data_IF_614522812551
#
_entry.id   IF_614522812551
#
_cell.length_a   1.000
_cell.length_b   1.000
_cell.length_c   1.000
_cell.angle_alpha   90.00
_cell.angle_beta   90.00
_cell.angle_gamma   90.00
#
_symmetry.space_group_name_H-M   'P 1'
#
loop_
_entity.id
_entity.type
_entity.pdbx_description
1 polymer ?
#
# COMPACT_ATOMS: atom_id res chain seq x y z
N UNK A 1 29.19 23.53 33.35
CA UNK A 1 28.37 22.95 34.48
C UNK A 1 26.82 22.52 34.07
N UNK A 2 26.32 23.84 33.75
CA UNK A 2 25.11 23.15 33.06
C UNK A 2 24.62 23.00 32.23
N UNK A 3 25.31 23.58 30.48
CA UNK A 3 25.30 22.78 29.73
C UNK A 3 25.75 21.16 29.84
N UNK A 4 26.48 20.87 30.64
CA UNK A 4 26.51 19.25 30.41
C UNK A 4 25.97 18.28 31.02
N UNK A 5 25.02 19.14 32.20
CA UNK A 5 24.23 18.22 32.96
C UNK A 5 22.60 18.08 31.78
N UNK A 6 22.40 19.29 30.82
CA UNK A 6 21.66 19.17 30.13
C UNK A 6 21.77 18.28 28.86
N UNK A 7 23.03 18.13 28.63
CA UNK A 7 23.09 16.80 27.28
C UNK A 7 23.35 15.42 28.22
N UNK A 8 22.96 15.56 29.23
CA UNK A 8 23.41 14.24 30.15
C UNK A 8 21.51 14.15 30.32
N UNK A 9 21.11 15.00 30.51
CA UNK A 9 19.62 14.21 31.21
C UNK A 9 18.91 14.34 29.60
N UNK A 10 19.08 15.00 28.45
CA UNK A 10 19.16 14.54 26.93
C UNK A 10 19.68 13.15 26.61
N UNK A 11 20.72 12.51 26.78
CA UNK A 11 21.12 11.52 26.37
C UNK A 11 20.03 10.55 27.52
N UNK A 12 20.36 10.51 28.76
CA UNK A 12 19.41 9.63 29.22
C UNK A 12 18.15 9.91 29.01
N UNK A 13 17.49 10.49 28.59
CA UNK A 13 15.76 10.41 28.22
C UNK A 13 16.02 9.71 26.89
N UNK A 14 16.55 9.78 25.85
CA UNK A 14 17.17 8.70 24.76
C UNK A 14 17.56 7.49 25.04
N UNK A 15 18.21 7.18 26.03
CA UNK A 15 18.49 5.71 26.16
C UNK A 15 17.06 5.03 26.99
N UNK A 16 16.41 5.77 28.06
CA UNK A 16 15.32 5.57 28.81
C UNK A 16 14.05 5.35 27.04
N UNK A 17 13.61 5.97 26.47
CA UNK A 17 13.15 5.78 25.38
C UNK A 17 13.30 5.04 24.27
N UNK A 18 14.92 4.42 24.14
CA UNK A 18 15.19 3.78 22.91
C UNK A 18 14.86 2.18 24.00
N UNK A 19 15.51 1.84 25.24
CA UNK A 19 14.97 1.02 26.43
C UNK A 19 13.75 0.78 25.81
N UNK A 20 12.76 1.52 26.32
CA UNK A 20 11.23 1.10 26.72
C UNK A 20 10.76 0.98 25.18
N UNK A 21 10.87 1.39 24.13
CA UNK A 21 10.85 0.75 23.24
C UNK A 21 11.69 -0.46 22.61
N UNK A 22 12.58 -1.24 23.00
CA UNK A 22 12.82 -2.41 22.72
C UNK A 22 12.44 -3.53 23.70
N UNK A 23 12.27 -2.94 25.57
CA UNK A 23 11.24 -4.03 26.16
C UNK A 23 10.13 -4.28 25.94
N UNK A 24 9.23 -3.23 25.99
CA UNK A 24 7.81 -3.11 25.38
C UNK A 24 7.48 -3.46 24.53
N UNK A 25 7.74 -2.81 23.16
CA UNK A 25 7.44 -2.96 22.04
C UNK A 25 7.97 -4.35 20.88
N UNK A 26 8.89 -4.31 21.44
CA UNK A 26 9.11 -5.97 20.43
C UNK A 26 8.61 -7.02 20.46
N UNK A 27 8.77 -7.38 22.59
CA UNK A 27 7.82 -8.62 23.27
C UNK A 27 5.94 -8.41 22.43
N UNK A 28 5.69 -7.50 22.79
CA UNK A 28 4.01 -7.28 22.14
C UNK A 28 4.22 -7.72 20.29
N UNK A 29 4.92 -7.43 19.74
CA UNK A 29 4.99 -7.12 18.04
C UNK A 29 5.39 -8.83 17.79
N UNK A 30 5.95 -9.41 18.73
CA UNK A 30 6.32 -11.05 18.60
C UNK A 30 5.11 -11.67 18.92
N UNK A 31 4.46 -11.12 20.47
CA UNK A 31 3.29 -12.25 20.58
C UNK A 31 1.76 -11.64 20.13
N UNK A 32 1.96 -10.53 19.30
CA UNK A 32 0.77 -10.42 18.40
C UNK A 32 0.92 -11.35 17.50
N UNK A 33 2.82 -11.10 16.60
CA UNK A 33 2.86 -11.94 15.29
C UNK A 33 2.22 -13.35 15.67
N UNK A 34 2.30 -13.80 16.62
CA UNK A 34 2.27 -15.52 17.28
C UNK A 34 0.80 -15.42 17.26
N UNK A 35 0.07 -15.07 18.43
CA UNK A 35 -1.45 -15.23 18.12
C UNK A 35 -2.14 -15.17 16.89
N UNK A 36 -1.51 -14.48 15.62
CA UNK A 36 -2.36 -13.82 14.71
C UNK A 36 -1.41 -15.47 13.66
N UNK A 37 -0.45 -15.61 14.06
CA UNK A 37 -0.08 -17.32 13.09
C UNK A 37 -0.76 -18.35 13.96
N UNK A 38 -1.24 -18.11 14.95
CA UNK A 38 -2.11 -19.17 15.60
C UNK A 38 -3.65 -19.06 15.18
N UNK A 39 -3.99 -17.91 14.85
CA UNK A 39 -5.13 -17.23 14.18
C UNK A 39 -5.39 -17.83 12.71
N UNK A 40 -4.26 -17.74 12.01
CA UNK A 40 -3.72 -17.80 10.42
C UNK A 40 -4.23 -19.84 10.31
N UNK A 41 -3.59 -20.33 11.07
CA UNK A 41 -3.17 -22.36 11.35
C UNK A 41 -4.34 -22.78 11.69
N UNK A 42 -5.74 -22.14 12.35
CA UNK A 42 -6.97 -22.24 13.35
C UNK A 42 -8.09 -21.76 11.71
N UNK A 43 -7.88 -20.61 10.85
CA UNK A 43 -8.75 -20.54 9.53
C UNK A 43 -8.19 -21.55 8.63
N UNK A 44 -7.91 -22.97 8.53
CA UNK A 44 -7.85 -23.13 7.71
C UNK A 44 -6.73 -23.03 6.45
N UNK A 45 -5.68 -22.17 7.10
CA UNK A 45 -4.15 -21.44 5.78
C UNK A 45 -3.47 -23.17 5.76
N UNK A 46 -3.95 -24.05 5.85
CA UNK A 46 -3.04 -25.36 5.53
C UNK A 46 -2.54 -25.86 4.18
N UNK A 47 -1.93 -24.26 3.18
CA UNK A 47 -1.66 -24.90 1.75
C UNK A 47 0.06 -25.16 2.69
N UNK A 48 0.65 -25.99 2.43
CA UNK A 48 2.06 -25.89 2.76
C UNK A 48 2.81 -24.74 1.29
N UNK A 49 2.96 -23.48 1.24
CA UNK A 49 3.87 -22.82 1.10
C UNK A 49 5.48 -23.06 0.92
N UNK A 50 6.06 -24.03 0.83
CA UNK A 50 7.32 -23.83 1.15
C UNK A 50 8.19 -22.66 0.52
N UNK A 51 8.05 -21.48 1.27
CA UNK A 51 9.16 -20.01 0.85
C UNK A 51 9.02 -19.60 -0.60
N UNK A 52 7.62 -19.83 -1.42
CA UNK A 52 7.67 -18.80 -2.68
C UNK A 52 7.98 -17.56 -3.09
N UNK A 53 8.01 -17.51 -4.10
CA UNK A 53 8.16 -16.41 -4.77
C UNK A 53 7.25 -15.49 -4.43
N UNK A 54 7.00 -13.88 -3.92
CA UNK A 54 5.80 -13.28 -4.21
C UNK A 54 6.47 -12.48 -5.55
N UNK A 55 5.63 -12.15 -6.15
CA UNK A 55 5.02 -11.48 -7.27
C UNK A 55 4.44 -10.13 -7.04
N UNK A 56 4.81 -8.95 -7.37
CA UNK A 56 3.83 -7.73 -7.16
C UNK A 56 4.13 -6.85 -8.51
N UNK A 57 3.36 -6.74 -8.85
CA UNK A 57 2.50 -5.99 -10.69
C UNK A 57 2.27 -5.05 -10.55
N UNK A 58 2.62 -4.03 -10.46
CA UNK A 58 1.96 -2.56 -10.79
C UNK A 58 1.43 -2.76 -12.43
N UNK A 59 0.08 -3.33 -13.13
CA UNK A 59 -0.27 -3.19 -14.01
C UNK A 59 -0.33 -1.75 -14.75
N UNK A 60 0.00 -1.42 -16.16
CA UNK A 60 -0.16 -0.78 -16.66
C UNK A 60 -2.21 -0.68 -17.39
N UNK A 61 -2.73 0.20 -16.72
CA UNK A 61 -4.33 0.42 -16.39
C UNK A 61 -4.22 2.09 -17.23
N UNK A 62 -3.14 2.57 -17.53
CA UNK A 62 -3.33 3.89 -18.08
C UNK A 62 -3.00 4.74 -16.73
N UNK A 63 -3.96 6.07 -16.58
CA UNK A 63 -3.89 6.59 -15.44
C UNK A 63 -4.91 6.07 -14.56
N UNK A 64 -4.02 5.62 -13.22
CA UNK A 64 -4.76 4.75 -12.05
C UNK A 64 -4.42 3.81 -11.49
N UNK A 65 -4.63 3.10 -10.40
CA UNK A 65 -3.88 2.34 -9.74
C UNK A 65 -4.76 0.76 -10.02
N UNK A 66 -3.70 0.03 -10.23
CA UNK A 66 -4.12 -1.36 -10.06
C UNK A 66 -2.96 -2.96 -10.12
N UNK A 67 -2.37 -3.20 -8.46
CA UNK A 67 -1.22 -3.60 -7.97
C UNK A 67 -1.96 -5.37 -7.71
N UNK A 68 -1.50 -5.99 -8.53
CA UNK A 68 -1.50 -7.17 -7.70
C UNK A 68 -0.64 -7.82 -7.21
N UNK A 69 -0.71 -8.87 -6.70
CA UNK A 69 0.50 -9.60 -5.35
C UNK A 69 0.00 -11.16 -5.77
N UNK A 70 0.84 -11.73 -6.27
CA UNK A 70 0.74 -13.44 -6.71
C UNK A 70 1.78 -13.85 -5.81
N UNK A 71 1.20 -14.80 -5.18
CA UNK A 71 2.14 -16.18 -4.70
C UNK A 71 1.52 -17.57 -5.67
N UNK A 72 2.20 -18.81 -4.91
CA UNK A 72 1.84 -19.80 -5.29
C UNK A 72 0.27 -20.10 -4.90
N UNK A 73 -0.87 -19.85 -5.91
CA UNK A 73 -2.63 -20.37 -5.50
C UNK A 73 -2.94 -19.12 -4.65
N UNK A 74 -2.33 -17.87 -4.47
CA UNK A 74 -3.11 -16.44 -4.28
C UNK A 74 -2.87 -15.48 -4.80
N UNK A 75 -3.52 -14.65 -4.99
CA UNK A 75 -3.61 -13.54 -5.81
C UNK A 75 -4.75 -12.48 -4.94
N UNK A 76 -3.96 -11.08 -5.22
CA UNK A 76 -4.53 -10.23 -4.36
C UNK A 76 -4.62 -9.18 -4.92
N UNK A 77 -5.82 -8.34 -4.90
CA UNK A 77 -5.12 -6.57 -5.58
C UNK A 77 -5.33 -5.47 -4.45
N UNK A 78 -4.49 -4.43 -5.08
CA UNK A 78 -4.33 -2.84 -4.53
C UNK A 78 -5.14 -2.45 -5.14
N UNK A 79 -6.69 -2.06 -5.46
CA UNK A 79 -7.01 -1.05 -6.91
C UNK A 79 -7.28 -2.02 -7.56
N UNK A 80 -7.74 -1.25 -8.51
CA UNK A 80 -8.42 -1.65 -9.70
C UNK A 80 -9.03 -1.30 -10.66
N UNK A 81 -8.25 -0.35 -10.89
CA UNK A 81 -8.31 1.00 -12.40
C UNK A 81 -9.52 1.82 -12.34
N UNK A 82 -9.58 2.31 -13.78
CA UNK A 82 -10.27 3.55 -13.74
C UNK A 82 -11.13 2.41 -15.05
N UNK A 83 -12.55 2.77 -14.45
CA UNK A 83 -13.87 1.76 -15.24
C UNK A 83 -13.92 1.76 -17.18
N UNK A 84 -13.52 3.11 -16.92
CA UNK A 84 -13.17 2.68 -19.07
C UNK A 84 -11.87 2.53 -19.33
N UNK A 85 -10.72 1.86 -18.37
CA UNK A 85 -10.06 1.28 -18.49
C UNK A 85 -9.70 -0.17 -18.07
N UNK A 86 -10.97 -0.87 -18.22
CA UNK A 86 -11.12 -2.40 -18.05
C UNK A 86 -10.75 -3.01 -18.91
N UNK A 87 -10.76 -3.05 -20.00
CA UNK A 87 -9.84 -4.17 -21.26
C UNK A 87 -8.43 -3.87 -20.62
N UNK A 88 -7.52 -2.91 -20.02
CA UNK A 88 -6.12 -3.17 -19.66
C UNK A 88 -5.39 -3.51 -18.46
N UNK A 89 -6.85 -3.77 -17.83
CA UNK A 89 -6.81 -4.44 -16.40
C UNK A 89 -6.84 -6.29 -16.73
N UNK A 90 -7.96 -6.12 -17.58
CA UNK A 90 -8.54 -7.45 -18.14
C UNK A 90 -6.76 -8.44 -18.55
N UNK A 91 -6.54 -7.45 -19.61
CA UNK A 91 -5.69 -7.89 -20.26
C UNK A 91 -4.26 -7.92 -19.34
N UNK A 92 -4.16 -7.41 -18.77
CA UNK A 92 -2.97 -7.48 -17.44
C UNK A 92 -2.97 -8.78 -16.82
N UNK A 93 -3.99 -8.87 -16.12
CA UNK A 93 -4.72 -10.30 -15.15
C UNK A 93 -4.61 -11.06 -16.49
N UNK A 94 -4.98 -11.47 -17.56
CA UNK A 94 -4.72 -12.50 -18.63
C UNK A 94 -3.24 -12.60 -18.66
N UNK A 95 -2.23 -11.72 -19.11
CA UNK A 95 -1.21 -11.58 -19.26
C UNK A 95 -0.16 -12.83 -17.50
N UNK A 96 -1.07 -11.98 -16.73
CA UNK A 96 -0.50 -12.57 -15.02
C UNK A 96 -1.12 -13.96 -14.79
N UNK A 97 -1.64 -14.69 -16.18
CA UNK A 97 -2.64 -15.91 -15.97
C UNK A 97 -3.46 -16.08 -14.83
N UNK A 98 -4.18 -14.77 -14.32
CA UNK A 98 -4.91 -14.80 -13.41
C UNK A 98 -6.24 -15.26 -13.37
N UNK A 99 -7.02 -16.69 -12.71
CA UNK A 99 -8.01 -17.66 -12.52
C UNK A 99 -9.07 -16.41 -11.38
N UNK A 100 -8.20 -16.14 -10.56
CA UNK A 100 -9.04 -16.21 -9.44
C UNK A 100 -8.73 -14.84 -8.59
N UNK A 101 -8.70 -13.79 -8.01
CA UNK A 101 -8.72 -12.95 -7.18
C UNK A 101 -9.40 -13.41 -5.77
N UNK A 102 -8.20 -13.54 -4.90
CA UNK A 102 -9.46 -13.74 -3.69
C UNK A 102 -9.70 -12.42 -2.95
N UNK A 103 -8.78 -11.43 -2.57
CA UNK A 103 -9.00 -9.79 -2.27
C UNK A 103 -8.76 -8.80 -3.16
N UNK A 104 -9.22 -8.18 -2.40
CA UNK A 104 -9.35 -6.42 -3.10
C UNK A 104 -9.43 -5.47 -2.22
N UNK A 105 -8.32 -5.02 -1.80
CA UNK A 105 -7.94 -3.79 -1.13
C UNK A 105 -8.33 -2.51 -2.50
N UNK A 106 -9.59 -1.96 -1.69
CA UNK A 106 -9.48 -0.42 -2.29
C UNK A 106 -8.94 0.75 -1.39
N UNK A 107 -8.25 1.24 -1.90
CA UNK A 107 -7.06 1.99 -1.34
C UNK A 107 -8.29 3.37 -0.98
N UNK A 108 -8.74 3.96 -1.40
CA UNK A 108 -9.86 5.33 -1.74
C UNK A 108 -11.37 5.23 -2.74
N UNK A 109 -11.94 5.62 -2.72
CA UNK A 109 -13.20 5.65 -3.47
C UNK A 109 -12.84 6.84 -4.60
N UNK A 110 -11.82 6.94 -4.96
CA UNK A 110 -12.29 7.66 -6.63
C UNK A 110 -12.17 6.08 -7.62
N UNK A 111 -12.26 7.01 -9.07
CA UNK A 111 -12.95 6.35 -10.12
C UNK A 111 -11.66 5.47 -10.67
N UNK A 112 -10.40 6.14 -10.56
CA UNK A 112 -9.05 5.55 -11.08
C UNK A 112 -8.66 4.75 -10.35
N UNK A 113 -8.90 4.19 -9.27
CA UNK A 113 -8.97 3.24 -8.03
C UNK A 113 -9.54 2.30 -7.76
N UNK A 114 -11.30 2.46 -7.45
CA UNK A 114 -12.06 1.16 -6.94
C UNK A 114 -12.90 1.07 -8.67
N UNK A 115 -12.84 1.83 -9.51
CA UNK A 115 -13.72 1.55 -11.01
C UNK A 115 -14.29 0.51 -11.31
N UNK A 116 -13.25 -0.46 -11.07
CA UNK A 116 -13.47 -2.51 -11.48
C UNK A 116 -13.56 -2.73 -10.42
N UNK A 117 -14.08 -2.60 -9.08
CA UNK A 117 -14.13 -3.56 -8.38
C UNK A 117 -14.85 -4.46 -8.16
N UNK A 118 -16.02 -4.21 -8.47
CA UNK A 118 -17.46 -4.89 -8.93
C UNK A 118 -17.41 -5.81 -10.29
N UNK A 119 -16.41 -5.43 -11.12
CA UNK A 119 -16.65 -6.77 -11.78
C UNK A 119 -15.06 -7.25 -11.94
N UNK A 120 -14.15 -7.00 -11.59
CA UNK A 120 -13.33 -7.73 -10.87
C UNK A 120 -13.78 -8.99 -9.46
N UNK A 121 -14.56 -8.66 -9.11
CA UNK A 121 -15.25 -9.00 -7.70
C UNK A 121 -16.18 -10.39 -8.45
N UNK A 122 -16.87 -10.05 -9.74
CA UNK A 122 -17.76 -10.77 -10.16
C UNK A 122 -17.24 -12.10 -11.01
N UNK A 123 -15.82 -11.30 -11.86
CA UNK A 123 -15.73 -12.04 -12.53
C UNK A 123 -14.42 -12.98 -12.37
N UNK A 124 -13.66 -12.84 -11.06
CA UNK A 124 -12.43 -13.37 -10.53
C UNK A 124 -12.78 -13.89 -9.04
N UNK A 125 -14.10 -14.22 -9.03
CA UNK A 125 -14.79 -14.37 -7.69
C UNK A 125 -13.94 -13.82 -6.31
N UNK A 126 -13.83 -12.69 -6.47
CA UNK A 126 -13.23 -12.20 -4.78
C UNK A 126 -14.46 -12.51 -3.51
N UNK A 127 -13.93 -12.78 -2.68
CA UNK A 127 -14.24 -13.27 -1.15
C UNK A 127 -14.03 -12.54 -0.08
N UNK A 128 -12.84 -11.32 -0.42
CA UNK A 128 -13.30 -10.39 0.33
C UNK A 128 -12.59 -9.26 -0.04
N UNK A 129 -13.23 -8.11 0.40
CA UNK A 129 -12.91 -6.66 0.21
C UNK A 129 -12.72 -6.10 1.20
N UNK A 130 -11.33 -5.04 1.63
CA UNK A 130 -11.48 -4.36 2.34
C UNK A 130 -11.28 -2.99 1.61
N UNK A 131 -11.53 -1.99 2.64
CA UNK A 131 -11.58 -0.67 2.43
C UNK A 131 -11.20 0.60 3.24
N UNK A 132 -11.41 1.57 3.23
CA UNK A 132 -11.18 2.92 3.83
C UNK A 132 -12.39 3.49 4.39
N UNK A 133 -13.75 2.78 4.44
CA UNK A 133 -14.97 3.38 4.56
C UNK A 133 -14.86 4.72 4.51
N UNK A 134 -14.47 5.48 2.98
CA UNK A 134 -15.19 6.66 2.82
C UNK A 134 -15.20 6.54 1.35
N UNK A 135 -16.85 6.40 1.56
CA UNK A 135 -17.19 6.36 0.21
C UNK A 135 -17.54 7.73 -0.55
N UNK A 136 -17.58 8.03 -1.74
CA UNK A 136 -17.81 8.86 -2.68
C UNK A 136 -19.23 9.15 -2.68
N UNK A 137 -20.08 9.73 -2.03
CA UNK A 137 -21.48 10.14 -2.50
C UNK A 137 -21.68 10.97 -3.77
N UNK A 138 -21.15 11.17 -4.23
CA UNK A 138 -21.09 12.08 -5.65
C UNK A 138 -20.80 11.05 -6.88
N UNK A 139 -20.01 9.87 -6.60
CA UNK A 139 -19.27 8.94 -7.51
C UNK A 139 -20.23 8.03 -7.40
N UNK A 140 -20.95 7.32 -8.39
CA UNK A 140 -22.15 6.25 -8.74
C UNK A 140 -21.39 4.59 -8.54
N UNK A 141 -20.28 4.86 -8.96
CA UNK A 141 -19.66 3.39 -8.52
C UNK A 141 -19.01 3.36 -7.60
N UNK A 142 -18.91 4.25 -6.48
CA UNK A 142 -18.80 4.48 -5.59
C UNK A 142 -19.94 4.00 -4.24
N UNK A 143 -21.35 4.78 -4.83
CA UNK A 143 -22.19 4.58 -4.04
C UNK A 143 -22.63 3.04 -4.09
N UNK A 144 -22.71 2.83 -5.57
CA UNK A 144 -22.67 0.71 -5.59
C UNK A 144 -22.00 0.20 -5.13
N UNK A 145 -20.59 0.68 -4.77
CA UNK A 145 -19.77 -0.17 -4.34
C UNK A 145 -20.21 -0.56 -2.72
N UNK A 146 -20.27 0.79 -2.23
CA UNK A 146 -20.77 0.79 -1.21
C UNK A 146 -22.02 -0.04 -0.22
N UNK A 147 -22.83 -0.09 -1.29
CA UNK A 147 -24.45 -0.77 -1.35
C UNK A 147 -24.19 -1.76 -1.37
N UNK A 148 -23.37 -2.37 -1.92
CA UNK A 148 -23.03 -4.23 -2.43
C UNK A 148 -22.20 -4.23 -1.02
N UNK A 149 -21.49 -3.66 -0.64
CA UNK A 149 -20.76 -3.69 1.32
C UNK A 149 -21.19 -3.98 2.00
N UNK A 150 -22.61 -2.87 2.13
CA UNK A 150 -23.67 -2.69 3.16
C UNK A 150 -24.59 -4.03 3.11
N UNK A 151 -24.71 -4.48 2.49
CA UNK A 151 -25.23 -5.79 1.88
C UNK A 151 -24.97 -6.90 2.54
N UNK A 152 -23.27 -7.26 2.77
CA UNK A 152 -22.78 -8.29 3.18
C UNK A 152 -22.92 -9.41 1.95
N UNK A 153 -22.83 -9.30 0.57
CA UNK A 153 -22.15 -9.99 -0.32
C UNK A 153 -20.65 -10.46 -0.19
N UNK A 154 -19.86 -9.63 0.08
CA UNK A 154 -18.78 -10.31 0.13
C UNK A 154 -18.49 -10.20 2.11
N UNK A 155 -16.89 -10.71 2.46
CA UNK A 155 -16.60 -10.87 3.37
C UNK A 155 -15.52 -9.21 3.90
N UNK A 156 -16.75 -8.59 3.86
CA UNK A 156 -16.12 -6.80 3.92
C UNK A 156 -15.41 -6.39 5.61
N UNK A 157 -14.46 -5.67 5.50
CA UNK A 157 -13.82 -4.76 6.42
C UNK A 157 -13.39 -3.57 6.24
N UNK A 158 -13.36 -2.29 7.18
CA UNK A 158 -13.24 -1.42 6.98
C UNK A 158 -12.19 -1.11 7.89
N UNK A 159 -10.86 -1.06 7.21
CA UNK A 159 -9.11 -1.23 8.17
C UNK A 159 -9.02 0.52 8.12
N UNK A 160 -8.35 0.30 9.57
CA UNK A 160 -7.89 1.93 10.18
C UNK A 160 -6.13 1.12 10.48
N UNK A 161 -5.43 2.74 10.64
CA UNK A 161 -4.18 2.82 10.93
C UNK A 161 -3.81 1.61 12.64
N UNK A 162 -2.95 0.44 12.34
CA UNK A 162 -2.72 -0.45 13.48
C UNK A 162 -3.58 -1.78 13.04
N UNK A 163 -4.20 -1.76 12.13
CA UNK A 163 -4.63 -3.20 11.30
C UNK A 163 -3.93 -3.83 11.04
N UNK A 164 -3.53 -5.33 10.74
CA UNK A 164 -2.69 -6.05 10.18
C UNK A 164 -3.56 -6.80 9.25
N UNK A 165 -3.36 -7.28 8.00
CA UNK A 165 -4.02 -8.21 7.29
C UNK A 165 -2.88 -9.07 6.78
N UNK A 166 -3.45 -10.64 7.14
CA UNK A 166 -2.08 -11.88 6.80
C UNK A 166 -2.85 -12.05 5.34
N UNK A 167 -1.49 -12.19 4.34
CA UNK A 167 -1.63 -11.97 2.94
C UNK A 167 -1.28 -13.67 2.52
N UNK A 168 -0.64 -14.53 3.53
CA UNK A 168 0.00 -15.94 3.68
C UNK A 168 0.89 -15.79 5.05
N UNK A 169 0.99 -17.13 4.81
CA UNK A 169 1.88 -17.49 6.25
C UNK A 169 3.01 -16.50 6.69
N UNK A 170 4.25 -15.84 5.72
CA UNK A 170 5.08 -15.10 5.80
C UNK A 170 4.83 -13.57 5.13
N UNK A 171 4.12 -13.61 5.00
CA UNK A 171 4.09 -11.95 4.20
C UNK A 171 2.33 -11.55 4.95
N UNK A 172 2.31 -10.15 5.21
CA UNK A 172 1.60 -9.25 5.75
C UNK A 172 1.26 -7.97 4.92
N UNK A 173 0.26 -6.78 5.19
CA UNK A 173 0.50 -5.45 5.49
C UNK A 173 -0.04 -5.16 6.64
N UNK A 174 0.78 -3.99 7.01
CA UNK A 174 0.90 -3.25 8.05
C UNK A 174 -0.36 -2.09 7.67
N UNK A 175 -1.85 -1.97 8.31
CA UNK A 175 -1.95 -0.74 7.74
C UNK A 175 -1.77 0.85 8.48
N UNK A 176 -1.53 1.69 7.81
CA UNK A 176 -0.84 3.16 8.42
C UNK A 176 -1.32 4.59 8.80
N UNK A 177 -2.75 3.99 7.50
CA UNK A 177 -3.55 4.83 6.99
C UNK A 177 -4.73 4.40 6.76
N UNK A 178 -6.33 5.36 7.33
CA UNK A 178 -6.54 6.28 7.59
C UNK A 178 -6.21 5.85 8.51
N UNK A 179 -6.27 6.77 10.16
CA UNK A 179 -5.93 6.86 11.61
C UNK A 179 -7.43 6.88 11.67
N UNK A 180 -7.93 6.22 13.23
CA UNK A 180 -9.51 6.31 13.33
C UNK A 180 -9.87 7.61 13.73
N UNK A 181 -8.89 8.90 13.98
CA UNK A 181 -9.20 9.90 14.62
C UNK A 181 -8.81 10.86 13.32
N UNK A 182 -9.28 10.50 12.06
CA UNK A 182 -8.53 11.23 10.98
C UNK A 182 -9.68 12.43 10.76
N UNK A 183 -9.21 13.92 11.13
CA UNK A 183 -10.66 14.69 11.01
C UNK A 183 -11.36 14.83 9.75
N UNK A 184 -12.77 15.21 10.27
CA UNK A 184 -13.95 15.81 8.43
C UNK A 184 -12.70 16.33 8.02
N UNK A 185 -12.08 17.28 8.23
CA UNK A 185 -11.56 18.41 6.94
C UNK A 185 -10.82 17.43 6.51
N UNK A 186 -9.83 17.19 7.00
CA UNK A 186 -9.06 15.71 6.09
C UNK A 186 -9.24 15.24 4.63
N UNK A 187 -10.39 14.48 5.83
CA UNK A 187 -11.68 12.98 5.17
C UNK A 187 -12.11 13.60 3.94
N UNK A 188 -12.13 15.15 3.73
CA UNK A 188 -13.05 16.10 2.82
C UNK A 188 -12.62 15.67 1.72
N UNK A 189 -10.86 15.63 1.83
CA UNK A 189 -10.27 15.65 0.22
C UNK A 189 -10.02 13.78 0.31
N UNK A 190 -10.80 12.99 -0.57
CA UNK A 190 -11.07 11.24 -0.38
C UNK A 190 -9.49 11.13 -0.80
N UNK A 191 -8.72 11.54 -1.26
CA UNK A 191 -6.83 11.30 -1.13
C UNK A 191 -6.62 10.51 -0.45
N UNK A 192 -6.98 11.82 0.91
CA UNK A 192 -6.33 11.83 2.52
C UNK A 192 -6.56 10.69 3.09
N UNK A 193 -7.66 9.85 2.74
CA UNK A 193 -8.66 8.87 3.38
C UNK A 193 -8.00 7.40 2.87
N UNK A 194 -6.38 7.58 1.76
CA UNK A 194 -6.20 6.56 1.46
C UNK A 194 -5.67 5.38 2.36
N UNK A 195 -6.01 4.30 2.12
CA UNK A 195 -5.54 2.83 2.97
C UNK A 195 -3.97 2.97 2.61
N UNK A 196 -2.92 3.54 3.47
CA UNK A 196 -1.36 3.45 3.33
C UNK A 196 -1.23 1.95 4.30
N UNK A 197 -0.24 1.44 3.30
CA UNK A 197 0.23 0.11 3.53
C UNK A 197 1.51 -0.35 3.58
N UNK A 198 2.22 -0.71 4.64
CA UNK A 198 3.60 -1.42 4.37
C UNK A 198 3.47 -3.42 4.66
N UNK A 199 3.85 -3.37 3.05
CA UNK A 199 3.44 -4.81 2.96
C UNK A 199 4.88 -5.49 3.61
N UNK A 200 5.35 -6.64 4.15
CA UNK A 200 6.17 -7.22 4.87
C UNK A 200 6.25 -8.54 4.53
N UNK A 201 7.36 -9.03 4.15
CA UNK A 201 7.89 -10.34 3.36
C UNK A 201 9.03 -10.87 3.80
N UNK A 202 9.26 -11.23 4.87
CA UNK A 202 11.17 -11.55 5.58
C UNK A 202 10.93 -10.49 5.89
N UNK A 203 12.86 -10.29 5.08
CA UNK A 203 13.33 -8.88 5.44
C UNK A 203 12.73 -7.52 4.20
N UNK A 204 11.76 -8.11 3.15
CA UNK A 204 11.53 -7.20 2.10
C UNK A 204 10.37 -6.65 2.52
N UNK A 205 10.30 -5.41 1.80
CA UNK A 205 9.55 -4.34 2.44
C UNK A 205 8.98 -3.39 1.42
N UNK A 206 7.21 -2.85 1.40
CA UNK A 206 7.27 -1.98 -0.29
C UNK A 206 5.95 -1.66 0.64
N UNK A 207 6.38 0.38 0.13
CA UNK A 207 5.22 0.96 1.09
C UNK A 207 4.64 1.27 -0.46
N UNK A 208 3.04 1.23 -0.18
CA UNK A 208 1.80 2.05 -0.89
C UNK A 208 1.25 2.71 -0.09
N UNK A 209 1.26 3.83 -1.13
CA UNK A 209 0.79 5.41 -0.42
C UNK A 209 -0.90 5.65 -0.84
N UNK A 210 -1.45 4.57 -1.86
CA UNK A 210 -2.43 5.08 -2.44
C UNK A 210 -2.39 6.80 -2.91
N UNK A 211 -3.32 7.59 -2.53
CA UNK A 211 -3.41 8.89 -3.43
C UNK A 211 -3.21 9.80 -2.07
N UNK A 212 -2.93 9.25 -0.93
CA UNK A 212 -2.17 10.23 0.17
C UNK A 212 -1.53 11.27 -0.37
N UNK A 213 -2.16 12.65 0.22
CA UNK A 213 -1.22 14.08 0.16
C UNK A 213 -0.76 14.44 1.30
N UNK A 214 0.07 15.62 0.90
CA UNK A 214 1.10 16.50 1.97
C UNK A 214 0.94 16.23 3.52
N UNK A 215 -0.40 15.81 4.15
CA UNK A 215 -0.85 16.19 5.11
C UNK A 215 -1.16 15.10 5.95
N UNK A 216 -0.98 13.80 4.89
CA UNK A 216 -1.45 12.36 5.70
C UNK A 216 0.44 12.35 5.97
N UNK A 217 0.64 12.43 4.41
CA UNK A 217 2.22 12.42 4.58
C UNK A 217 2.76 12.83 5.59
N UNK A 218 2.91 13.89 6.06
CA UNK A 218 3.48 14.72 7.11
C UNK A 218 3.12 14.06 8.35
N UNK A 219 1.46 13.78 8.60
CA UNK A 219 1.71 12.61 10.06
C UNK A 219 2.40 11.42 10.23
N UNK A 220 2.20 11.09 8.92
CA UNK A 220 3.11 9.47 8.95
C UNK A 220 4.30 9.56 8.88
N UNK A 221 4.93 10.50 8.22
CA UNK A 221 6.57 10.75 8.57
C UNK A 221 7.00 11.38 10.10
N UNK A 222 5.79 12.18 11.27
CA UNK A 222 5.80 12.37 12.70
C UNK A 222 5.47 11.03 13.30
N UNK A 223 4.64 10.03 12.97
CA UNK A 223 4.52 9.20 13.64
C UNK A 223 5.14 7.73 14.04
N UNK A 224 5.25 7.44 12.59
CA UNK A 224 6.60 5.94 12.40
C UNK A 224 7.45 6.62 11.90
N UNK A 225 8.27 7.93 11.45
CA UNK A 225 9.68 8.03 11.51
C UNK A 225 10.42 6.69 10.85
N UNK A 226 10.95 6.58 11.39
CA UNK A 226 12.46 5.38 10.82
C UNK A 226 11.67 3.95 10.33
N UNK A 227 10.16 3.91 10.83
CA UNK A 227 9.92 2.59 10.48
C UNK A 227 8.83 2.80 9.17
N UNK A 228 8.90 3.74 8.02
CA UNK A 228 8.68 3.98 6.83
C UNK A 228 9.70 3.42 6.18
N UNK A 229 10.97 3.09 6.58
CA UNK A 229 11.56 2.41 5.60
C UNK A 229 11.14 1.29 4.69
N UNK A 230 11.53 1.32 3.60
CA UNK A 230 10.53 0.44 2.83
C UNK A 230 11.64 0.37 1.60
N UNK A 231 12.16 -0.97 0.70
CA UNK A 231 12.72 -1.42 -0.10
C UNK A 231 12.51 -0.55 -1.84
N UNK A 232 11.15 -0.53 -1.88
CA UNK A 232 10.31 0.15 -2.59
C UNK A 232 8.87 0.83 -2.19
N UNK A 233 8.48 1.94 -3.00
CA UNK A 233 7.90 2.83 -2.36
C UNK A 233 7.10 2.79 -3.76
N UNK A 234 5.76 2.44 -4.04
CA UNK A 234 4.70 2.67 -4.60
C UNK A 234 3.78 4.39 -4.59
N UNK A 235 4.59 5.12 -5.23
CA UNK A 235 4.53 6.71 -5.15
C UNK A 235 3.49 7.27 -4.53
N UNK A 236 3.03 8.21 -3.81
CA UNK A 236 1.24 9.00 -3.83
C UNK A 236 0.65 9.06 -4.72
N UNK A 237 -0.44 9.61 -4.74
CA UNK A 237 -1.31 10.10 -5.90
C UNK A 237 -0.62 10.40 -7.53
N UNK A 238 0.26 9.12 -7.70
CA UNK A 238 0.35 8.99 -9.66
C UNK A 238 1.69 10.15 -9.77
N UNK A 239 2.56 10.61 -8.67
CA UNK A 239 3.42 11.37 -8.38
C UNK A 239 3.26 12.95 -9.07
N UNK A 240 2.17 13.09 -8.45
CA UNK A 240 1.47 14.53 -8.36
C UNK A 240 2.41 15.44 -7.34
N UNK A 241 2.20 16.75 -7.64
CA UNK A 241 3.19 17.71 -6.71
C UNK A 241 2.35 17.71 -5.13
N UNK A 242 0.77 17.68 -5.37
CA UNK A 242 0.79 17.54 -3.96
C UNK A 242 0.84 15.92 -2.37
N UNK A 243 1.64 15.61 -3.41
CA UNK A 243 2.36 14.30 -2.88
C UNK A 243 3.90 14.39 -2.65
N UNK A 244 3.99 12.97 -2.06
CA UNK A 244 5.56 12.59 -2.30
C UNK A 244 6.92 13.91 -1.23
N UNK A 245 6.44 14.23 -0.54
CA UNK A 245 6.61 15.30 0.18
C UNK A 245 8.24 14.78 0.91
N UNK A 246 9.56 15.48 0.63
CA UNK A 246 10.93 15.18 1.44
C UNK A 246 10.78 14.47 2.86
N UNK A 247 10.15 15.21 3.62
CA UNK A 247 9.59 14.44 5.03
C UNK A 247 9.56 13.69 4.88
N UNK A 248 8.41 12.53 4.29
CA UNK A 248 8.14 11.43 3.97
C UNK A 248 9.20 10.45 3.46
N UNK A 249 9.53 10.42 1.80
CA UNK A 249 10.36 10.31 1.07
C UNK A 249 11.91 10.01 1.96
N UNK A 250 12.21 11.22 2.06
CA UNK A 250 13.96 10.67 3.47
C UNK A 250 13.83 9.68 4.23
N UNK A 251 12.80 9.38 4.72
CA UNK A 251 12.10 8.22 5.92
C UNK A 251 12.21 7.00 5.13
N UNK A 252 11.57 6.96 3.85
CA UNK A 252 11.07 5.87 3.40
C UNK A 252 12.81 5.15 2.71
N UNK A 253 13.21 6.22 2.08
CA UNK A 253 14.84 5.93 1.52
C UNK A 253 14.70 4.53 0.35
N UNK A 254 13.34 4.75 -0.65
CA UNK A 254 13.62 3.37 -0.77
C UNK A 254 14.31 3.35 -2.10
N UNK A 255 14.77 1.92 -2.71
CA UNK A 255 15.77 1.55 -4.06
C UNK A 255 15.23 1.78 -5.10
N UNK A 256 14.04 1.59 -5.15
CA UNK A 256 13.04 1.96 -6.31
C UNK A 256 11.59 2.64 -5.66
N UNK A 257 11.34 3.52 -6.39
CA UNK A 257 10.17 4.41 -6.61
C UNK A 257 9.19 4.40 -7.85
N UNK A 258 8.01 3.58 -7.56
CA UNK A 258 7.58 3.09 -8.60
C UNK A 258 6.06 4.24 -8.63
N UNK A 259 5.96 4.60 -9.89
CA UNK A 259 4.44 5.70 -10.08
C UNK A 259 3.52 4.76 -11.23
N UNK A 260 2.59 4.26 -10.90
CA UNK A 260 1.30 4.04 -11.78
C UNK A 260 0.67 5.53 -12.32
N UNK A 261 0.82 5.85 -13.60
CA UNK A 261 0.50 6.70 -14.39
C UNK A 261 0.18 6.54 -15.99
N UNK A 262 -0.92 7.30 -16.01
CA UNK A 262 -1.20 7.18 -17.63
C UNK A 262 -0.06 8.26 -18.24
N UNK A 263 -0.78 8.73 -20.06
CA UNK A 263 0.01 9.54 -21.00
C UNK A 263 0.35 11.24 -19.72
N UNK A 264 1.69 11.42 -20.28
CA UNK A 264 1.50 12.91 -18.73
C UNK A 264 0.28 13.96 -19.87
N UNK A 265 -0.02 13.85 -21.08
CA UNK A 265 -0.73 15.13 -21.23
C UNK A 265 -2.34 15.07 -20.96
N UNK A 266 -2.66 14.09 -20.04
CA UNK A 266 -3.85 13.84 -19.76
C UNK A 266 -3.93 14.74 -18.10
N UNK A 267 -3.10 14.55 -17.38
CA UNK A 267 -3.05 14.83 -16.21
C UNK A 267 -1.97 15.66 -15.46
N UNK A 268 -0.33 15.40 -16.53
CA UNK A 268 0.42 16.14 -16.17
C UNK A 268 1.31 15.24 -14.88
N UNK A 269 0.63 14.28 -15.06
CA UNK A 269 1.69 13.15 -14.00
C UNK A 269 2.89 12.61 -14.47
N UNK A 270 3.91 12.16 -13.68
CA UNK A 270 4.42 12.59 -12.72
C UNK A 270 4.80 13.70 -12.89
N UNK A 271 4.89 14.49 -11.63
CA UNK A 271 5.28 15.80 -11.70
C UNK A 271 7.26 16.09 -11.32
N UNK A 272 7.64 16.30 -12.21
CA UNK A 272 9.20 16.89 -12.44
C UNK A 272 10.12 16.66 -11.18
N UNK A 273 9.35 17.36 -10.38
CA UNK A 273 10.15 17.89 -8.94
C UNK A 273 9.37 16.60 -8.19
N UNK A 274 8.40 15.85 -8.02
CA UNK A 274 8.47 15.06 -7.43
C UNK A 274 9.54 13.82 -8.22
N UNK A 275 9.22 13.72 -9.40
CA UNK A 275 10.93 12.86 -9.85
C UNK A 275 12.23 12.95 -9.40
N UNK A 276 12.27 14.27 -9.53
CA UNK A 276 13.99 14.86 -9.68
C UNK A 276 13.98 14.44 -7.68
N UNK A 277 13.19 14.46 -7.02
CA UNK A 277 13.62 14.78 -5.44
C UNK A 277 13.38 13.00 -5.34
N UNK A 278 13.34 12.28 -5.60
CA UNK A 278 12.76 10.90 -5.61
C UNK A 278 14.88 9.96 -5.86
N UNK A 279 14.63 10.71 -7.40
CA UNK A 279 16.25 10.56 -7.95
C UNK A 279 17.20 10.92 -7.25
N UNK A 280 17.12 12.60 -6.30
CA UNK A 280 18.19 12.97 -5.65
C UNK A 280 18.45 12.24 -4.34
N UNK A 281 17.11 11.30 -3.71
CA UNK A 281 17.41 10.55 -2.43
C UNK A 281 17.91 9.22 -3.09
N UNK A 282 18.56 9.07 -4.06
CA UNK A 282 18.56 7.55 -4.74
C UNK A 282 18.12 6.64 -5.59
N UNK A 283 16.46 6.97 -5.36
CA UNK A 283 15.83 6.23 -5.65
C UNK A 283 15.75 5.95 -7.29
N UNK A 284 16.21 4.63 -7.96
CA UNK A 284 15.15 4.18 -9.20
C UNK A 284 14.12 4.71 -9.73
N UNK A 285 13.76 5.76 -10.61
CA UNK A 285 12.06 5.97 -10.39
C UNK A 285 11.86 5.55 -12.05
N UNK A 286 11.02 4.48 -11.63
CA UNK A 286 9.87 3.79 -13.02
C UNK A 286 9.07 4.22 -13.04
N UNK A 287 8.11 4.33 -14.45
CA UNK A 287 6.83 5.00 -14.21
C UNK A 287 6.04 3.59 -15.34
N UNK A 288 4.33 3.23 -15.22
CA UNK A 288 3.96 2.65 -16.06
C UNK A 288 3.92 2.94 -17.36
N UNK A 289 4.30 4.26 -17.71
CA UNK A 289 3.94 5.47 -18.92
C UNK A 289 4.86 4.58 -19.72
N UNK A 290 6.18 5.00 -18.99
CA UNK A 290 6.84 4.78 -19.86
C UNK A 290 7.75 3.20 -20.32
N UNK A 291 7.19 2.54 -18.67
CA UNK A 291 8.20 0.87 -18.90
C UNK A 291 7.00 -0.34 -18.95
N UNK A 292 5.40 0.13 -19.38
CA UNK A 292 4.59 -0.75 -19.29
C UNK A 292 3.81 -1.04 -18.01
N UNK A 293 3.75 -2.23 -17.79
CA UNK A 293 3.90 -3.31 -16.64
C UNK A 293 4.89 -3.50 -15.47
N UNK A 294 5.14 -2.75 -14.50
CA UNK A 294 6.18 -3.26 -13.47
C UNK A 294 5.97 -4.15 -12.72
N UNK A 295 7.17 -5.41 -12.62
CA UNK A 295 6.78 -6.14 -12.14
C UNK A 295 8.32 -6.78 -10.67
N UNK A 296 7.64 -6.58 -9.11
CA UNK A 296 8.69 -7.07 -8.31
C UNK A 296 8.59 -8.29 -8.13
N UNK A 297 9.88 -9.68 -7.74
CA UNK A 297 10.10 -10.40 -7.58
C UNK A 297 10.55 -10.42 -6.46
N UNK A 298 10.16 -11.23 -5.48
CA UNK A 298 11.59 -11.29 -3.95
C UNK A 298 10.80 -12.80 -3.67
N UNK A 299 11.85 -13.03 -2.97
CA UNK A 299 11.73 -14.21 -1.90
C UNK A 299 11.56 -14.01 -0.16
N UNK A 300 11.61 -12.73 -0.45
CA UNK A 300 11.26 -12.20 1.40
C UNK A 300 13.28 -11.63 1.75
N UNK A 301 13.62 -12.04 0.67
CA UNK A 301 15.26 -11.61 1.43
C UNK A 301 15.98 -10.71 0.29
N UNK A 302 16.01 -10.81 -0.84
CA UNK A 302 16.41 -10.20 -1.89
C UNK A 302 14.74 -9.88 -3.04
N UNK A 303 14.99 -8.77 -3.92
CA UNK A 303 14.16 -8.70 -5.39
C UNK A 303 14.67 -7.94 -6.48
N UNK A 304 14.11 -8.36 -7.03
CA UNK A 304 14.59 -7.95 -8.80
C UNK A 304 13.28 -7.24 -9.17
N UNK A 305 13.75 -5.98 -9.97
CA UNK A 305 12.61 -5.26 -10.30
C UNK A 305 12.22 -5.30 -12.50
N UNK A 306 11.56 -5.98 -12.93
CA UNK A 306 11.32 -6.19 -14.48
C UNK A 306 10.10 -5.28 -14.78
N UNK A 307 10.57 -4.83 -16.00
CA UNK A 307 9.21 -3.83 -16.50
C UNK A 307 9.12 -4.32 -18.17
N UNK A 308 7.39 -3.95 -18.72
CA UNK A 308 7.19 -4.43 -19.63
C UNK A 308 7.62 -4.19 -20.99
N UNK A 309 8.10 -2.80 -20.76
CA UNK A 309 8.90 -1.96 -22.22
C UNK A 309 10.47 -1.67 -21.87
#
# INVERSE_FOLDING_TARGET
MRKLKFICQLLIAFIIASLGYNIFYEPHQETVRAAVRQQFNQAGGAGQEAGGQLKITMLDVGHGDAILLSTAGRNVMIDTGDSRNLAQLEAGLARAQVKRVHTVFVTHHHEDHMGNTLKVAGKYGVSRIYDSGYPNARAANSVRLNQVLRAGNYNNRVLRAGDTVYLGKNYYVEVLSPDASLSRELAANLNNTSLVMLLHYGSFTMLFMGDAEKEIEGLLAEKYGARLKADILKVGHHGSRTSSIYRLTSRVKPAYALISCGPFELYHHPNKNVVGSLRHLGARVLTTADNGSITVLTDGKSFSVETER
#
